data_IF_887926006466
#
_entry.id   IF_887926006466
#
_cell.length_a   1.000
_cell.length_b   1.000
_cell.length_c   1.000
_cell.angle_alpha   90.00
_cell.angle_beta   90.00
_cell.angle_gamma   90.00
#
_symmetry.space_group_name_H-M   'P 1'
#
loop_
_entity.id
_entity.type
_entity.pdbx_description
1 polymer ?
#
# COMPACT_ATOMS: atom_id res chain seq x y z
N UNK A 1 46.14 39.56 6.86
CA UNK A 1 45.10 40.24 5.90
C UNK A 1 44.45 38.70 6.17
N UNK A 2 43.12 39.25 6.82
CA UNK A 2 41.83 38.14 6.91
C UNK A 2 40.72 38.70 5.90
N UNK A 3 41.19 36.66 5.47
CA UNK A 3 40.11 37.20 4.10
C UNK A 3 38.85 36.44 4.46
N UNK A 4 37.38 36.66 4.33
CA UNK A 4 36.45 36.36 4.86
C UNK A 4 35.70 36.01 3.35
N UNK A 5 35.49 35.00 3.64
CA UNK A 5 34.53 34.29 2.32
C UNK A 5 33.43 33.61 3.26
N UNK A 6 31.94 34.95 2.66
CA UNK A 6 30.34 34.72 3.02
C UNK A 6 30.03 33.90 2.42
N UNK A 7 29.11 32.15 2.29
CA UNK A 7 28.84 31.76 1.44
C UNK A 7 27.26 31.29 2.29
N UNK A 8 26.42 31.92 0.99
CA UNK A 8 24.53 32.11 1.84
C UNK A 8 23.91 30.61 0.82
N UNK A 9 23.65 29.87 1.80
CA UNK A 9 22.83 28.34 1.26
C UNK A 9 20.96 29.10 2.32
N UNK A 10 20.22 29.09 1.51
CA UNK A 10 19.00 30.26 2.32
C UNK A 10 19.22 31.02 3.23
N UNK A 11 18.35 30.68 4.29
CA UNK A 11 18.39 31.87 5.77
C UNK A 11 19.27 31.59 6.50
N UNK A 12 20.34 30.49 6.32
CA UNK A 12 21.28 30.60 7.30
C UNK A 12 22.77 30.92 6.50
N UNK A 13 23.01 31.60 7.23
CA UNK A 13 24.64 31.93 7.32
C UNK A 13 25.92 31.41 8.15
N UNK A 14 26.85 30.71 7.43
CA UNK A 14 27.73 30.23 7.76
C UNK A 14 28.87 30.69 7.97
N UNK A 15 29.80 31.48 9.12
CA UNK A 15 30.87 32.17 9.09
C UNK A 15 31.83 30.72 9.36
N UNK A 16 32.44 30.77 8.11
CA UNK A 16 33.99 30.18 8.65
C UNK A 16 35.44 30.95 8.63
N UNK A 17 35.91 30.59 9.52
CA UNK A 17 37.42 31.22 9.96
C UNK A 17 38.24 31.02 9.75
N UNK A 18 39.46 31.00 8.82
CA UNK A 18 40.69 30.28 8.88
C UNK A 18 41.97 30.94 9.61
N UNK A 19 42.26 30.39 10.30
CA UNK A 19 43.57 30.63 11.07
C UNK A 19 44.98 30.02 9.67
N UNK A 20 45.76 31.45 9.13
CA UNK A 20 47.08 30.60 8.27
C UNK A 20 48.01 30.06 9.07
N UNK A 21 48.70 28.96 8.50
CA UNK A 21 49.84 28.80 8.45
C UNK A 21 50.16 27.63 7.26
N UNK A 22 50.82 28.19 6.49
CA UNK A 22 50.99 26.82 5.10
C UNK A 22 52.27 26.17 5.54
N UNK A 23 51.58 24.55 5.22
CA UNK A 23 52.73 23.86 5.36
C UNK A 23 51.70 22.44 4.81
N UNK A 24 52.54 22.10 3.10
CA UNK A 24 52.41 20.61 2.90
C UNK A 24 51.64 19.58 3.36
N UNK A 25 50.43 20.05 3.79
CA UNK A 25 49.15 19.17 4.33
C UNK A 25 47.75 19.83 3.15
N UNK A 26 47.72 20.36 2.38
CA UNK A 26 46.97 21.22 1.39
C UNK A 26 46.26 19.96 0.68
N UNK A 27 47.38 19.22 -0.09
CA UNK A 27 46.75 17.81 -1.54
C UNK A 27 45.60 17.01 -0.81
N UNK A 28 45.89 16.62 0.30
CA UNK A 28 44.84 15.55 1.37
C UNK A 28 43.75 16.34 1.83
N UNK A 29 43.31 17.42 1.97
CA UNK A 29 42.35 18.27 2.72
C UNK A 29 41.13 18.04 1.43
N UNK A 30 41.44 18.31 -0.20
CA UNK A 30 40.21 18.20 -0.97
C UNK A 30 39.80 17.61 -1.37
N UNK A 31 40.18 16.48 -1.52
CA UNK A 31 39.49 15.01 -2.13
C UNK A 31 38.22 14.63 -0.79
N UNK A 32 38.58 14.88 0.12
CA UNK A 32 37.48 14.36 1.44
C UNK A 32 36.46 15.42 1.94
N UNK A 33 36.61 16.80 1.08
CA UNK A 33 35.25 17.54 1.08
C UNK A 33 34.15 17.30 -0.15
N UNK A 34 34.48 16.76 -1.45
CA UNK A 34 34.11 16.39 -2.43
C UNK A 34 33.15 15.19 -2.13
N UNK A 35 33.52 14.63 -0.97
CA UNK A 35 32.36 13.03 -1.05
C UNK A 35 31.55 13.63 0.10
N UNK A 36 31.96 14.69 1.12
CA UNK A 36 31.01 15.14 1.77
C UNK A 36 29.79 15.69 1.18
N UNK A 37 30.16 16.39 0.31
CA UNK A 37 29.26 16.84 -0.89
C UNK A 37 27.96 16.47 -1.54
N UNK A 38 28.72 15.34 -2.30
CA UNK A 38 28.20 14.13 -2.84
C UNK A 38 26.89 13.13 -1.51
N UNK A 39 27.87 12.82 -0.36
CA UNK A 39 26.73 12.16 0.54
C UNK A 39 25.74 13.12 1.05
N UNK A 40 26.06 14.81 0.88
CA UNK A 40 24.78 15.36 1.49
C UNK A 40 23.48 15.72 0.51
N UNK A 41 23.93 15.86 -1.01
CA UNK A 41 23.12 15.80 -2.14
C UNK A 41 22.26 14.32 -2.30
N UNK A 42 22.97 13.14 -2.07
CA UNK A 42 22.25 12.16 -2.13
C UNK A 42 21.16 11.64 -1.10
N UNK A 43 21.39 12.82 0.05
CA UNK A 43 20.21 12.67 0.61
C UNK A 43 19.08 13.30 0.75
N UNK A 44 18.86 14.02 -0.42
CA UNK A 44 17.76 14.30 -0.84
C UNK A 44 16.42 13.25 -0.11
N UNK A 45 15.49 13.56 0.56
CA UNK A 45 14.86 12.23 1.37
C UNK A 45 14.38 11.49 0.24
N UNK A 46 13.93 9.90 0.14
CA UNK A 46 13.16 9.86 -0.64
C UNK A 46 12.15 9.67 -0.04
N UNK A 47 10.99 10.71 -0.54
CA UNK A 47 9.40 10.16 -0.53
C UNK A 47 9.29 9.01 -1.19
N UNK A 48 8.95 8.21 -0.04
CA UNK A 48 8.23 6.67 -0.21
C UNK A 48 7.79 6.77 -1.05
N UNK A 49 7.58 6.43 -1.96
CA UNK A 49 6.93 5.91 -3.50
C UNK A 49 5.25 5.01 -2.55
N UNK A 50 4.30 5.48 -2.81
CA UNK A 50 3.08 4.64 -2.48
C UNK A 50 3.17 3.37 -3.71
N UNK A 51 4.08 2.18 -4.09
CA UNK A 51 3.93 1.66 -4.88
C UNK A 51 3.89 -0.40 -4.55
N UNK A 52 3.45 -1.06 -5.70
CA UNK A 52 3.22 -1.99 -5.46
C UNK A 52 4.63 -2.62 -5.29
N UNK A 53 5.31 -3.58 -4.77
CA UNK A 53 6.46 -3.80 -4.54
C UNK A 53 6.68 -5.89 -4.59
N UNK A 54 8.24 -6.05 -5.77
CA UNK A 54 8.03 -7.37 -5.55
C UNK A 54 8.96 -7.78 -4.47
N UNK A 55 9.06 -9.11 -4.53
CA UNK A 55 9.94 -9.65 -2.94
C UNK A 55 11.90 -9.23 -2.90
N UNK A 56 12.00 -8.87 -3.96
CA UNK A 56 13.32 -7.93 -4.32
C UNK A 56 13.46 -6.13 -3.77
N UNK A 57 12.09 -5.63 -2.93
CA UNK A 57 11.53 -4.30 -3.18
C UNK A 57 11.43 -3.49 -3.85
N UNK A 58 11.81 -3.78 -5.61
CA UNK A 58 11.44 -3.60 -6.31
C UNK A 58 10.22 -2.86 -7.17
N UNK A 59 9.72 -1.71 -7.45
CA UNK A 59 8.59 -1.23 -7.64
C UNK A 59 7.91 -2.03 -9.11
N UNK A 60 6.64 -2.54 -9.03
CA UNK A 60 6.26 -3.22 -10.19
C UNK A 60 4.75 -2.52 -10.11
N UNK A 61 4.37 -2.53 -11.48
CA UNK A 61 3.14 -2.09 -11.94
C UNK A 61 1.81 -3.02 -11.54
N UNK A 62 1.93 -3.55 -10.81
CA UNK A 62 1.04 -4.82 -10.64
C UNK A 62 1.30 -6.36 -10.08
N UNK A 63 0.82 -6.61 -9.13
CA UNK A 63 1.28 -8.05 -8.99
C UNK A 63 -0.05 -8.70 -8.33
N UNK A 64 -0.21 -10.04 -8.57
CA UNK A 64 -0.79 -11.38 -8.01
C UNK A 64 -0.43 -12.36 -7.15
N UNK A 65 -0.73 -12.61 -6.19
CA UNK A 65 0.04 -13.93 -4.87
C UNK A 65 -1.29 -14.57 -4.48
N UNK A 66 -0.78 -15.81 -4.71
CA UNK A 66 -1.83 -16.79 -4.68
C UNK A 66 -1.28 -17.73 -3.72
N UNK A 67 -1.36 -17.48 -2.40
CA UNK A 67 -0.78 -18.38 -0.86
C UNK A 67 -1.75 -19.67 -0.86
N UNK A 68 -0.64 -20.70 -0.68
CA UNK A 68 -1.20 -21.83 -0.66
C UNK A 68 -1.89 -22.34 0.99
N UNK A 69 -2.33 -23.03 1.04
CA UNK A 69 -3.56 -23.70 2.05
C UNK A 69 -2.41 -24.89 2.99
N UNK A 70 -2.88 -24.47 4.19
CA UNK A 70 -2.23 -25.63 5.14
C UNK A 70 -2.04 -27.26 4.66
N UNK A 71 -1.06 -27.85 4.97
CA UNK A 71 -0.44 -29.32 5.12
C UNK A 71 -1.14 -29.60 3.20
N UNK A 72 -0.32 -28.87 2.64
CA UNK A 72 -0.54 -29.32 0.97
C UNK A 72 0.92 -29.66 0.76
N UNK A 73 0.81 -31.24 -0.01
CA UNK A 73 1.87 -32.05 0.00
C UNK A 73 3.32 -31.43 -0.90
N UNK A 74 4.37 -31.11 -0.89
CA UNK A 74 5.11 -30.77 -1.60
C UNK A 74 6.18 -31.69 -2.22
N UNK A 75 7.07 -32.10 -2.80
CA UNK A 75 8.19 -33.01 -2.87
C UNK A 75 8.87 -32.70 -2.11
N UNK A 76 9.32 -31.81 -1.08
CA UNK A 76 10.10 -31.40 -0.07
C UNK A 76 9.20 -32.04 1.55
N UNK A 77 8.27 -30.83 1.28
CA UNK A 77 7.66 -31.21 2.95
C UNK A 77 5.88 -30.48 3.20
N UNK A 78 4.80 -30.84 3.57
CA UNK A 78 3.65 -30.15 3.20
C UNK A 78 3.99 -28.64 4.02
N UNK A 79 2.70 -27.82 2.81
CA UNK A 79 2.91 -26.62 3.60
C UNK A 79 2.80 -25.98 4.36
N UNK A 80 3.42 -25.51 5.33
CA UNK A 80 2.92 -23.86 6.75
C UNK A 80 1.60 -23.81 6.37
N UNK A 81 1.57 -23.25 5.28
CA UNK A 81 0.47 -22.64 4.73
C UNK A 81 0.52 -20.63 4.70
N UNK A 82 1.57 -20.71 4.74
CA UNK A 82 2.45 -19.13 4.64
C UNK A 82 3.07 -18.77 2.87
N UNK A 83 3.14 -20.17 2.00
CA UNK A 83 3.32 -20.24 1.24
C UNK A 83 2.81 -19.45 -0.16
N UNK A 84 3.75 -18.86 -0.67
CA UNK A 84 3.01 -18.47 -2.46
C UNK A 84 3.45 -18.45 -3.10
N UNK A 85 2.64 -18.70 -4.58
CA UNK A 85 2.75 -18.41 -6.10
C UNK A 85 2.92 -16.68 -6.23
N UNK A 86 4.01 -16.09 -7.27
CA UNK A 86 3.85 -14.96 -7.80
C UNK A 86 4.28 -14.47 -8.63
N UNK A 87 3.35 -13.79 -9.49
CA UNK A 87 3.56 -13.23 -10.88
C UNK A 87 2.83 -11.80 -11.09
N UNK A 88 3.97 -11.08 -11.98
CA UNK A 88 3.76 -9.59 -11.88
C UNK A 88 4.05 -9.07 -12.63
N UNK A 89 3.74 -8.01 -13.13
CA UNK A 89 4.42 -6.85 -14.32
C UNK A 89 5.36 -7.25 -15.14
N UNK A 90 6.62 -8.18 -14.52
CA UNK A 90 7.42 -8.40 -15.25
C UNK A 90 7.98 -10.15 -15.61
N UNK A 91 6.93 -10.91 -14.96
CA UNK A 91 6.50 -11.98 -15.34
C UNK A 91 5.92 -12.89 -14.14
N UNK A 92 6.35 -14.56 -13.87
CA UNK A 92 6.11 -14.96 -13.24
C UNK A 92 7.77 -15.83 -12.39
N UNK A 93 7.40 -15.35 -11.21
CA UNK A 93 8.37 -16.24 -10.20
C UNK A 93 8.14 -17.46 -9.31
N UNK A 94 9.31 -18.34 -10.11
CA UNK A 94 8.87 -19.87 -9.45
C UNK A 94 9.25 -19.99 -7.79
N UNK A 95 10.48 -18.81 -7.23
CA UNK A 95 10.72 -19.29 -5.94
C UNK A 95 9.28 -19.38 -5.05
N UNK A 96 9.45 -19.83 -4.39
CA UNK A 96 8.37 -19.55 -2.92
C UNK A 96 8.65 -18.95 -1.88
N UNK A 97 8.23 -17.68 -1.66
CA UNK A 97 8.05 -17.30 -0.70
C UNK A 97 6.91 -17.23 0.60
N UNK A 98 7.20 -16.41 1.57
CA UNK A 98 6.39 -16.53 2.79
C UNK A 98 5.48 -15.12 3.23
N UNK A 99 3.95 -15.04 2.82
CA UNK A 99 3.29 -13.76 3.00
C UNK A 99 3.61 -13.88 4.43
N UNK A 100 3.91 -13.96 4.99
CA UNK A 100 3.85 -13.43 6.85
C UNK A 100 5.50 -12.99 6.87
N UNK A 101 6.27 -12.92 5.95
CA UNK A 101 7.47 -12.16 5.87
C UNK A 101 7.67 -10.80 5.63
N UNK A 102 8.26 -9.92 6.77
CA UNK A 102 8.60 -8.38 6.05
C UNK A 102 9.18 -8.37 4.92
N UNK A 103 9.98 -8.86 4.73
CA UNK A 103 10.88 -8.75 3.11
C UNK A 103 9.71 -9.52 2.21
N UNK A 104 8.75 -9.77 1.84
CA UNK A 104 7.95 -10.39 0.92
C UNK A 104 7.20 -9.45 -0.01
N UNK A 105 7.33 -9.70 -1.18
CA UNK A 105 6.13 -8.28 -2.34
C UNK A 105 5.01 -7.96 -1.32
N UNK A 106 4.25 -8.62 -0.20
CA UNK A 106 3.08 -7.96 0.80
C UNK A 106 3.77 -7.23 1.46
N UNK A 107 4.91 -7.70 2.49
CA UNK A 107 5.55 -7.30 3.26
C UNK A 107 5.82 -5.99 3.12
N UNK A 108 6.82 -5.81 1.52
CA UNK A 108 7.80 -4.87 1.30
C UNK A 108 6.27 -3.63 1.02
N UNK A 109 5.44 -4.10 0.07
CA UNK A 109 4.14 -3.27 -0.28
C UNK A 109 3.66 -2.07 1.23
N UNK A 110 3.22 -2.86 2.25
CA UNK A 110 2.20 -2.74 3.13
C UNK A 110 3.43 -1.44 3.84
N UNK A 111 4.69 -1.75 3.67
CA UNK A 111 5.76 -0.71 4.92
C UNK A 111 5.22 0.78 5.44
N UNK A 112 4.88 1.06 3.92
CA UNK A 112 4.38 2.88 4.01
C UNK A 112 3.11 2.64 5.46
N UNK A 113 2.13 1.49 5.34
CA UNK A 113 1.24 1.42 6.30
C UNK A 113 1.55 1.49 7.85
N UNK A 114 2.29 0.58 7.99
CA UNK A 114 3.04 0.48 9.68
C UNK A 114 3.71 1.55 10.23
N UNK A 115 3.58 2.80 9.57
CA UNK A 115 3.57 4.25 9.96
C UNK A 115 2.98 4.49 11.13
N UNK A 116 3.38 4.86 12.80
CA UNK A 116 2.37 5.74 13.50
C UNK A 116 1.66 7.20 12.98
N UNK A 117 -0.13 6.81 13.04
CA UNK A 117 -0.55 7.78 12.40
C UNK A 117 -0.65 9.45 12.79
N UNK A 118 0.31 9.42 13.96
CA UNK A 118 0.89 10.71 14.50
C UNK A 118 2.02 11.15 13.64
N UNK A 119 2.37 10.62 13.17
CA UNK A 119 3.85 10.28 12.28
C UNK A 119 3.63 10.42 10.96
N UNK A 120 2.39 9.98 10.14
CA UNK A 120 2.28 9.92 8.69
C UNK A 120 2.48 11.27 8.10
N UNK A 121 3.03 11.38 6.98
CA UNK A 121 3.02 12.53 5.86
C UNK A 121 1.43 13.35 6.02
N UNK A 122 1.42 13.96 5.61
CA UNK A 122 0.04 14.96 5.08
C UNK A 122 -0.62 14.27 3.41
N UNK A 123 0.25 14.17 2.82
CA UNK A 123 0.31 13.58 1.60
C UNK A 123 -0.15 11.93 1.43
N UNK A 124 0.03 11.76 2.79
CA UNK A 124 -0.03 9.93 2.79
C UNK A 124 -1.63 9.65 3.45
N UNK A 125 -2.86 8.65 2.96
CA UNK A 125 -3.76 8.34 3.45
C UNK A 125 -4.00 6.66 3.25
N UNK A 126 -4.60 5.70 4.17
CA UNK A 126 -5.08 4.64 4.00
C UNK A 126 -6.80 4.38 4.23
N UNK A 127 -7.06 3.55 3.65
CA UNK A 127 -8.17 2.83 3.95
C UNK A 127 -8.25 1.17 4.05
N UNK A 128 -8.09 0.82 5.08
CA UNK A 128 -8.28 -1.31 5.69
C UNK A 128 -10.04 -1.05 5.35
N UNK A 129 -10.15 -2.03 4.95
CA UNK A 129 -11.82 -2.76 4.43
C UNK A 129 -11.59 -4.12 4.57
N UNK A 130 -13.03 -4.81 5.31
CA UNK A 130 -13.46 -6.12 5.49
C UNK A 130 -14.14 -6.23 5.65
N UNK A 131 -15.44 -7.67 5.41
CA UNK A 131 -16.55 -8.09 6.07
C UNK A 131 -16.53 -8.67 7.57
N UNK A 132 -14.70 -8.94 7.73
CA UNK A 132 -14.50 -10.09 9.02
C UNK A 132 -12.50 -9.03 8.80
N UNK A 133 -12.68 -7.81 9.54
CA UNK A 133 -11.70 -7.46 10.21
C UNK A 133 -11.13 -7.83 11.45
N UNK A 134 -9.97 -7.49 12.16
CA UNK A 134 -9.34 -7.81 13.29
C UNK A 134 -10.38 -7.40 14.68
N UNK A 135 -11.06 -8.51 15.65
CA UNK A 135 -11.47 -8.06 16.12
C UNK A 135 -12.93 -7.66 16.19
N UNK A 136 -13.50 -7.76 15.57
CA UNK A 136 -15.44 -7.53 14.93
C UNK A 136 -15.49 -7.98 13.73
N UNK A 137 -16.92 -8.29 13.52
CA UNK A 137 -17.34 -8.50 12.82
C UNK A 137 -18.72 -7.31 12.12
N UNK A 138 -18.28 -7.05 10.13
CA UNK A 138 -19.35 -5.89 9.71
C UNK A 138 -20.74 -6.66 10.22
N UNK A 139 -21.88 -5.84 9.22
CA UNK A 139 -22.99 -6.06 9.98
C UNK A 139 -23.05 -6.35 8.42
N UNK A 140 -23.75 -8.09 7.86
CA UNK A 140 -23.75 -8.48 6.71
C UNK A 140 -24.95 -8.05 6.30
N UNK A 141 -26.21 -7.18 6.53
CA UNK A 141 -26.95 -7.04 5.86
C UNK A 141 -26.54 -5.36 5.71
N UNK A 142 -25.79 -5.00 5.88
CA UNK A 142 -25.24 -3.45 5.70
C UNK A 142 -24.23 -3.20 4.59
N UNK A 143 -23.21 -4.60 4.84
CA UNK A 143 -21.94 -4.03 3.87
C UNK A 143 -21.78 -5.65 3.26
N UNK A 144 -20.33 -5.01 2.08
CA UNK A 144 -20.45 -6.24 1.20
C UNK A 144 -19.43 -6.77 1.95
N UNK A 145 -19.66 -8.63 1.35
CA UNK A 145 -18.62 -8.94 1.16
C UNK A 145 -17.05 -9.47 0.84
N UNK A 146 -16.55 -7.93 1.10
CA UNK A 146 -14.99 -7.30 0.34
C UNK A 146 -14.44 -7.41 1.04
N UNK A 147 -13.06 -7.63 0.55
CA UNK A 147 -11.85 -7.38 1.77
C UNK A 147 -10.59 -6.44 0.82
N UNK A 148 -9.89 -5.88 1.48
CA UNK A 148 -8.82 -4.79 0.69
C UNK A 148 -8.07 -3.44 1.94
N UNK A 149 -7.43 -2.97 0.96
CA UNK A 149 -6.46 -1.96 1.49
C UNK A 149 -6.37 -0.98 0.38
N UNK A 150 -6.26 -0.03 0.36
CA UNK A 150 -6.56 1.33 -0.34
C UNK A 150 -5.12 2.00 0.67
N UNK A 151 -3.78 2.27 0.21
CA UNK A 151 -2.82 3.24 0.23
C UNK A 151 -2.77 4.31 -1.15
N UNK A 152 -2.05 5.59 -0.64
CA UNK A 152 -2.34 6.66 -1.22
C UNK A 152 -0.98 7.92 -0.94
N UNK A 153 -0.60 8.25 -1.91
CA UNK A 153 0.07 9.49 -1.84
C UNK A 153 -0.50 10.42 -2.74
N UNK A 154 -0.94 11.38 -2.49
CA UNK A 154 -1.95 12.53 -2.92
C UNK A 154 -0.70 13.04 -3.57
N UNK A 155 0.55 13.22 -4.01
CA UNK A 155 1.45 13.57 -5.04
C UNK A 155 1.63 12.97 -6.00
N UNK A 156 1.93 11.76 -5.87
CA UNK A 156 2.34 10.55 -6.80
C UNK A 156 1.22 9.77 -7.17
N UNK A 157 1.63 8.81 -6.58
CA UNK A 157 0.86 7.33 -6.80
C UNK A 157 0.16 6.57 -5.32
N UNK A 158 -1.00 5.84 -6.03
CA UNK A 158 -1.08 4.40 -4.92
C UNK A 158 -0.95 3.19 -4.79
N UNK A 159 -1.59 2.53 -4.14
CA UNK A 159 -1.59 0.88 -4.29
C UNK A 159 -3.69 0.47 -3.63
N UNK A 160 -3.91 0.19 -4.52
CA UNK A 160 -5.00 -1.18 -3.95
C UNK A 160 -4.89 -2.43 -4.18
N UNK A 161 -5.03 -3.07 -3.21
CA UNK A 161 -4.63 -4.69 -2.43
C UNK A 161 -5.98 -4.93 -2.93
N UNK A 162 -6.53 -5.57 -3.01
CA UNK A 162 -7.56 -7.17 -3.15
C UNK A 162 -7.29 -8.02 -2.73
N UNK A 163 -8.02 -8.85 -1.70
CA UNK A 163 -7.71 -9.94 -0.93
C UNK A 163 -8.89 -10.56 -0.26
N UNK A 164 -8.74 -11.86 0.08
CA UNK A 164 -9.61 -12.58 0.44
C UNK A 164 -9.29 -13.21 2.02
N UNK A 165 -8.42 -12.89 2.70
CA UNK A 165 -7.53 -12.85 4.06
C UNK A 165 -8.79 -12.37 5.13
N UNK A 166 -9.25 -12.84 6.08
CA UNK A 166 -9.77 -12.37 7.15
C UNK A 166 -9.25 -11.95 7.56
N UNK A 167 -9.72 -11.09 8.79
CA UNK A 167 -9.12 -10.26 9.88
C UNK A 167 -7.16 -9.91 9.34
N UNK A 168 -7.30 -9.49 8.43
CA UNK A 168 -6.20 -8.84 7.53
C UNK A 168 -6.17 -7.56 7.05
N UNK A 169 -4.96 -6.15 7.70
CA UNK A 169 -3.91 -6.66 8.06
C UNK A 169 -4.58 -6.85 9.55
N UNK A 170 -3.56 -7.44 10.76
CA UNK A 170 -4.06 -8.05 11.85
C UNK A 170 -3.27 -7.36 12.62
N UNK A 171 -2.19 -6.50 12.24
CA UNK A 171 -2.25 -5.30 13.13
C UNK A 171 -1.40 -4.56 11.98
N UNK A 172 -1.41 -2.90 12.20
CA UNK A 172 -0.20 -2.06 11.62
C UNK A 172 0.96 -2.47 11.66
N UNK A 173 1.83 -3.45 11.98
CA UNK A 173 3.23 -4.00 12.37
C UNK A 173 3.77 -4.72 11.33
N UNK A 174 4.96 -4.08 10.86
CA UNK A 174 6.09 -4.96 9.98
C UNK A 174 6.06 -6.45 10.33
N UNK A 175 6.07 -6.89 11.58
CA UNK A 175 6.75 -8.40 11.61
C UNK A 175 4.95 -9.34 12.52
N UNK A 176 3.73 -8.03 12.43
CA UNK A 176 2.94 -9.15 12.34
C UNK A 176 1.70 -8.36 12.18
N UNK A 177 1.33 -8.43 10.73
CA UNK A 177 0.62 -8.04 9.93
C UNK A 177 -0.19 -9.01 8.76
N UNK A 178 0.02 -10.70 9.39
CA UNK A 178 -0.25 -11.64 9.03
C UNK A 178 -0.87 -12.46 9.93
N UNK A 179 -2.05 -12.80 9.61
CA UNK A 179 -3.21 -13.27 10.99
C UNK A 179 -3.12 -15.20 10.66
N UNK A 180 -2.59 -15.16 12.03
CA UNK A 180 -2.29 -16.55 11.79
C UNK A 180 -3.92 -17.56 11.39
N UNK A 181 -4.83 -17.14 11.79
CA UNK A 181 -6.13 -17.62 10.91
C UNK A 181 -5.61 -17.80 9.28
N UNK A 182 -4.98 -16.96 8.59
CA UNK A 182 -4.73 -17.16 7.42
C UNK A 182 -4.40 -18.20 6.98
N UNK A 183 -3.31 -19.20 7.45
CA UNK A 183 -2.45 -20.26 6.96
C UNK A 183 -3.35 -21.07 6.80
N UNK A 184 -4.54 -21.31 7.48
CA UNK A 184 -5.73 -22.58 7.07
C UNK A 184 -5.75 -22.84 5.74
N UNK A 185 -6.67 -21.96 5.09
CA UNK A 185 -7.05 -21.35 3.52
C UNK A 185 -6.27 -21.21 2.52
N UNK A 186 -6.53 -21.34 0.98
CA UNK A 186 -5.58 -20.55 0.15
C UNK A 186 -6.00 -19.22 0.03
N UNK A 187 -5.57 -17.93 0.13
CA UNK A 187 -5.88 -16.83 -0.10
C UNK A 187 -5.18 -16.11 -1.64
N UNK A 188 -6.29 -15.52 -2.13
CA UNK A 188 -5.09 -14.49 -3.07
C UNK A 188 -5.19 -13.27 -2.86
N UNK A 189 -4.30 -12.24 -2.94
CA UNK A 189 -4.29 -10.88 -3.16
C UNK A 189 -3.64 -10.56 -4.65
N UNK A 190 -4.13 -9.23 -5.08
CA UNK A 190 -4.01 -8.37 -6.12
C UNK A 190 -3.18 -7.17 -5.47
N UNK A 191 -2.62 -6.79 -6.11
CA UNK A 191 -1.72 -5.19 -5.67
C UNK A 191 -1.96 -4.59 -7.09
N UNK A 192 -2.28 -3.61 -7.25
CA UNK A 192 -2.09 -2.57 -8.70
C UNK A 192 -1.89 -1.07 -8.24
N UNK A 193 -0.64 -0.47 -8.32
CA UNK A 193 -0.18 1.10 -8.68
C UNK A 193 -0.96 1.63 -9.63
N UNK A 194 -1.55 3.12 -8.70
CA UNK A 194 -2.36 3.75 -9.51
C UNK A 194 -1.74 5.21 -9.52
N UNK A 195 -1.86 5.80 -10.51
CA UNK A 195 -1.85 7.37 -10.63
C UNK A 195 -2.62 8.06 -9.54
N UNK A 196 -2.74 8.87 -8.98
CA UNK A 196 -3.78 9.55 -7.66
C UNK A 196 -4.83 9.79 -8.40
N UNK A 197 -5.05 10.12 -9.89
CA UNK A 197 -6.40 10.71 -10.31
C UNK A 197 -7.28 9.45 -10.42
N UNK A 198 -6.73 8.18 -10.71
CA UNK A 198 -7.80 6.77 -10.17
C UNK A 198 -8.31 6.66 -9.17
N UNK A 199 -8.32 7.36 -7.91
CA UNK A 199 -8.40 7.02 -6.28
C UNK A 199 -10.09 7.44 -6.45
N UNK A 200 -10.28 8.78 -7.50
CA UNK A 200 -11.44 8.98 -7.44
C UNK A 200 -13.04 7.73 -7.61
N UNK A 201 -12.50 7.24 -9.12
CA UNK A 201 -13.32 6.19 -9.24
C UNK A 201 -12.97 4.89 -8.28
N UNK A 202 -11.91 4.65 -7.73
CA UNK A 202 -11.59 3.67 -6.94
C UNK A 202 -12.50 4.11 -5.37
N UNK A 203 -12.53 5.20 -4.73
CA UNK A 203 -13.10 5.60 -3.79
C UNK A 203 -14.88 5.32 -4.21
N UNK A 204 -14.90 5.62 -5.29
CA UNK A 204 -16.62 5.48 -5.77
C UNK A 204 -17.36 3.91 -5.46
N UNK A 205 -16.22 3.31 -6.32
CA UNK A 205 -16.33 1.89 -6.33
C UNK A 205 -16.30 1.31 -5.01
N UNK A 206 -15.84 1.35 -3.79
CA UNK A 206 -16.23 1.08 -2.56
C UNK A 206 -17.20 1.73 -1.85
N UNK A 207 -17.59 2.67 -2.56
CA UNK A 207 -19.08 2.74 -1.80
C UNK A 207 -20.02 2.16 -2.23
N UNK A 208 -19.75 1.53 -3.48
CA UNK A 208 -20.99 0.94 -4.63
C UNK A 208 -20.88 -0.52 -3.74
N UNK A 209 -19.42 -1.03 -3.74
CA UNK A 209 -19.34 -2.33 -3.01
C UNK A 209 -20.01 -2.37 -1.45
N UNK A 210 -20.52 -1.14 -1.10
CA UNK A 210 -20.88 -0.87 0.60
C UNK A 210 -19.45 -1.47 1.61
N UNK A 211 -18.48 -1.29 1.30
CA UNK A 211 -17.18 -1.50 1.84
C UNK A 211 -17.20 -1.02 3.25
N UNK A 212 -16.85 -2.11 4.16
CA UNK A 212 -16.48 -1.93 5.51
C UNK A 212 -15.52 -1.44 6.16
N UNK A 213 -14.67 -0.21 6.25
CA UNK A 213 -13.60 0.68 6.72
C UNK A 213 -13.81 0.44 8.09
N UNK A 214 -12.48 -0.51 8.39
CA UNK A 214 -12.03 -0.76 9.70
C UNK A 214 -10.95 -0.08 10.66
N UNK A 215 -10.06 0.23 9.82
CA UNK A 215 -8.99 1.25 10.18
C UNK A 215 -8.68 2.08 8.96
N UNK A 216 -8.51 3.61 9.55
CA UNK A 216 -8.17 4.40 8.12
C UNK A 216 -7.49 5.57 8.41
N UNK A 217 -6.94 6.54 7.74
CA UNK A 217 -6.13 7.93 7.77
C UNK A 217 -6.62 8.23 6.35
N UNK A 218 -7.80 9.52 6.40
CA UNK A 218 -7.44 10.26 5.14
C UNK A 218 -7.69 11.76 5.31
N UNK A 219 -6.46 12.17 4.77
CA UNK A 219 -5.75 14.01 5.72
C UNK A 219 -7.19 14.70 4.65
N UNK A 220 -7.69 15.84 5.05
CA UNK A 220 -8.77 16.81 4.16
C UNK A 220 -9.07 16.76 2.76
N UNK A 221 -7.51 16.87 2.75
CA UNK A 221 -6.86 17.48 0.74
C UNK A 221 -7.10 16.44 0.01
N UNK A 222 -8.06 15.36 0.23
CA UNK A 222 -8.23 13.98 -0.01
C UNK A 222 -9.16 13.69 -1.43
N UNK A 223 -9.25 13.31 -2.58
CA UNK A 223 -10.59 13.44 -3.13
C UNK A 223 -11.76 12.88 -2.33
N UNK A 224 -12.74 13.49 -2.16
CA UNK A 224 -13.82 13.33 -1.69
C UNK A 224 -14.52 12.02 -1.73
N UNK A 225 -14.34 11.09 -2.83
CA UNK A 225 -14.52 9.68 -2.77
C UNK A 225 -13.82 8.81 -1.61
N UNK A 226 -12.98 9.30 -1.48
CA UNK A 226 -12.10 8.63 -0.58
C UNK A 226 -12.31 8.89 0.94
N UNK A 227 -12.50 10.34 1.37
CA UNK A 227 -13.14 10.76 2.54
C UNK A 227 -14.94 10.28 2.61
N UNK A 228 -15.61 10.03 1.47
CA UNK A 228 -16.53 9.56 1.72
C UNK A 228 -16.68 8.21 2.23
N UNK A 229 -16.25 7.32 1.67
CA UNK A 229 -15.65 6.02 2.21
C UNK A 229 -15.88 6.05 3.62
N UNK A 230 -14.97 6.70 4.23
CA UNK A 230 -14.85 6.57 5.68
C UNK A 230 -15.61 6.90 6.49
N UNK A 231 -16.27 8.12 6.05
CA UNK A 231 -17.55 8.78 6.77
C UNK A 231 -19.18 8.16 6.68
N UNK A 232 -19.02 6.63 6.73
CA UNK A 232 -19.98 5.80 6.57
C UNK A 232 -20.96 6.18 7.90
N UNK A 233 -22.05 7.36 7.27
CA UNK A 233 -22.96 7.96 8.30
C UNK A 233 -24.16 6.79 8.17
N UNK A 234 -25.15 6.57 9.53
CA UNK A 234 -26.08 6.12 9.91
C UNK A 234 -27.20 5.46 8.83
N UNK A 235 -27.25 6.54 7.42
CA UNK A 235 -28.29 6.58 6.12
C UNK A 235 -28.14 4.68 5.40
N UNK A 236 -29.31 4.85 4.87
CA UNK A 236 -29.16 3.34 4.17
C UNK A 236 -28.05 3.33 3.00
N UNK A 237 -27.72 2.00 3.09
CA UNK A 237 -26.43 1.41 2.09
C UNK A 237 -26.78 1.81 0.85
N UNK A 238 -26.18 2.09 0.15
CA UNK A 238 -26.20 2.28 -1.50
C UNK A 238 -26.54 1.27 -2.41
N UNK A 239 -27.66 1.46 -2.63
CA UNK A 239 -28.18 0.77 -3.77
C UNK A 239 -28.24 0.70 -5.19
N UNK A 240 -26.95 0.59 -5.95
CA UNK A 240 -27.02 0.35 -7.16
C UNK A 240 -27.96 -0.27 -8.01
N UNK A 241 -29.07 -0.11 -8.85
CA UNK A 241 -30.34 -0.57 -9.62
C UNK A 241 -29.78 -1.35 -10.71
N UNK A 242 -28.46 -1.49 -11.32
CA UNK A 242 -27.44 -2.22 -12.13
C UNK A 242 -26.17 -3.07 -11.75
N UNK A 243 -25.71 -3.84 -12.24
CA UNK A 243 -24.37 -3.78 -12.04
C UNK A 243 -23.27 -2.43 -12.89
N UNK A 244 -22.54 -2.06 -11.84
CA UNK A 244 -21.30 -0.85 -12.10
C UNK A 244 -20.69 -1.19 -13.05
N UNK A 245 -20.39 -0.65 -14.14
CA UNK A 245 -18.53 -1.49 -14.17
C UNK A 245 -17.90 0.08 -14.99
N UNK A 246 -16.55 0.21 -14.39
CA UNK A 246 -15.56 0.88 -14.13
C UNK A 246 -14.00 0.61 -14.96
N UNK A 247 -13.46 1.15 -15.52
CA UNK A 247 -11.98 1.11 -16.53
C UNK A 247 -11.36 1.94 -15.13
N UNK A 248 -10.02 1.18 -14.76
CA UNK A 248 -9.16 1.71 -14.55
C UNK A 248 -7.69 1.23 -15.42
N UNK A 249 -6.61 2.44 -14.76
CA UNK A 249 -6.15 2.31 -15.65
C UNK A 249 -4.47 2.53 -14.76
N UNK A 250 -3.42 1.31 -14.41
CA UNK A 250 -2.46 1.44 -13.38
C UNK A 250 -1.56 2.52 -14.50
N UNK A 251 -0.56 2.95 -13.42
CA UNK A 251 0.71 3.52 -13.85
C UNK A 251 1.20 3.34 -14.81
N UNK A 252 1.86 1.87 -15.45
CA UNK A 252 2.19 1.27 -16.50
C UNK A 252 1.35 1.10 -17.90
N UNK A 253 0.37 1.75 -17.51
CA UNK A 253 -0.82 1.52 -18.73
C UNK A 253 -1.85 0.60 -19.32
N UNK A 254 -1.81 -0.39 -18.15
CA UNK A 254 -2.50 -1.73 -18.02
C UNK A 254 -3.66 -1.00 -17.94
N UNK A 255 -4.63 -1.38 -17.99
CA UNK A 255 -6.30 -1.64 -18.50
C UNK A 255 -6.69 -2.54 -17.27
N UNK A 256 -7.64 -2.14 -16.43
CA UNK A 256 -8.20 -2.88 -15.59
C UNK A 256 -9.88 -2.81 -15.51
N UNK A 257 -10.61 -3.75 -15.96
CA UNK A 257 -12.21 -3.81 -15.64
C UNK A 257 -12.72 -3.82 -13.84
N UNK A 258 -13.46 -3.14 -12.64
CA UNK A 258 -14.25 -3.33 -11.62
C UNK A 258 -15.58 -3.24 -12.02
N UNK A 259 -15.97 -4.29 -11.63
CA UNK A 259 -17.38 -5.03 -11.52
C UNK A 259 -17.84 -5.05 -10.00
N UNK A 260 -18.98 -3.80 -9.74
CA UNK A 260 -19.51 -4.09 -8.55
C UNK A 260 -21.18 -4.06 -8.68
N UNK A 261 -20.82 -5.41 -8.17
CA UNK A 261 -22.79 -6.11 -7.98
C UNK A 261 -22.98 -6.36 -6.63
N UNK A 262 -24.50 -6.19 -6.58
CA UNK A 262 -25.36 -6.02 -5.34
C UNK A 262 -25.98 -7.32 -5.33
N UNK A 263 -26.18 -7.94 -4.05
CA UNK A 263 -26.80 -9.15 -3.77
C UNK A 263 -28.43 -8.86 -4.49
N UNK A 264 -28.79 -10.15 -4.91
CA UNK A 264 -29.94 -9.68 -5.47
C UNK A 264 -30.61 -10.77 -4.13
N UNK A 265 -31.62 -10.52 -3.54
CA UNK A 265 -32.70 -11.28 -3.26
C UNK A 265 -33.16 -12.64 -3.92
N UNK A 266 -32.46 -13.56 -3.76
CA UNK A 266 -32.98 -15.39 -3.87
C UNK A 266 -34.33 -15.40 -3.03
N UNK A 267 -35.07 -15.75 -3.73
CA UNK A 267 -36.39 -16.63 -3.23
C UNK A 267 -36.43 -17.46 -1.94
N UNK A 268 -35.00 -17.74 -1.77
CA UNK A 268 -34.62 -18.63 -0.14
C UNK A 268 -34.18 -17.89 0.72
N UNK A 269 -34.36 -16.23 0.77
CA UNK A 269 -34.19 -15.02 1.55
C UNK A 269 -32.95 -14.56 2.05
N UNK A 270 -31.63 -15.32 1.19
CA UNK A 270 -30.50 -15.10 2.09
C UNK A 270 -29.35 -13.94 1.00
N UNK A 271 -29.56 -12.89 1.67
CA UNK A 271 -28.83 -11.57 0.43
C UNK A 271 -27.11 -11.83 1.03
N UNK A 272 -26.35 -12.31 -0.54
CA UNK A 272 -24.56 -12.14 0.75
C UNK A 272 -24.57 -10.97 -0.66
N UNK A 273 -23.73 -9.82 -0.26
CA UNK A 273 -23.42 -8.82 -1.64
C UNK A 273 -21.96 -9.90 -1.92
N UNK A 274 -21.53 -10.32 -2.80
CA UNK A 274 -20.14 -10.11 -3.61
C UNK A 274 -20.74 -10.86 -5.01
N UNK A 275 -19.53 -9.56 -5.86
CA UNK A 275 -17.99 -10.25 -6.43
C UNK A 275 -17.60 -9.26 -6.77
N UNK A 276 -16.38 -8.56 -6.16
CA UNK A 276 -15.50 -8.20 -6.95
C UNK A 276 -14.72 -9.04 -8.04
N UNK A 277 -14.50 -8.53 -9.69
CA UNK A 277 -13.58 -9.39 -10.53
C UNK A 277 -13.05 -8.60 -10.94
N UNK A 278 -11.68 -8.42 -11.13
CA UNK A 278 -10.94 -8.14 -11.45
C UNK A 278 -10.42 -8.69 -13.23
#
# INVERSE_FOLDING_TARGET
MWSFLCVSVGDVELLVCFSGRCGASCVFQWEMWSFLLVFGLLCWGSHGSVTCKDDSDAEVDWYILYKMPYNVPTPNEPTTGTEYFYMDSKGRNLELNNINSANSALGNTLRPLFRSIRNMDETFGFISYSDQPPGCDAKPNRFGHSKGLVMVDSTSTGVWILHSTPQFPFRREQNNFWPTSGNRNAQTFICVTFNYNQFTTIGTHLKYINAFPFEHYIPDDFHEELKNVVKWTEGSPYRPDKVEVSMLTSKGNQGFQIFAKQAHNNEEGKSRPLLIVL
#
